data_IF_435521048534
#
_entry.id   IF_435521048534
#
_cell.length_a   1.000
_cell.length_b   1.000
_cell.length_c   1.000
_cell.angle_alpha   90.00
_cell.angle_beta   90.00
_cell.angle_gamma   90.00
#
_symmetry.space_group_name_H-M   'P 1'
#
loop_
_entity.id
_entity.type
_entity.pdbx_description
1 polymer ?
#
# COMPACT_ATOMS: atom_id res chain seq x y z
N UNK A 1 14.01 20.34 39.63
CA UNK A 1 13.99 20.01 38.22
C UNK A 1 13.64 18.50 37.82
N UNK A 2 12.25 18.50 37.88
CA UNK A 2 12.07 17.21 37.57
C UNK A 2 12.26 17.27 35.94
N UNK A 3 13.02 16.11 35.30
CA UNK A 3 12.65 15.49 33.71
C UNK A 3 11.03 14.58 33.71
N UNK A 4 10.24 15.12 33.39
CA UNK A 4 9.32 14.69 32.60
C UNK A 4 9.73 13.33 32.09
N UNK A 5 10.26 12.44 31.81
CA UNK A 5 10.68 11.51 31.03
C UNK A 5 9.15 11.18 29.97
N UNK A 6 8.85 11.60 29.34
CA UNK A 6 7.68 11.39 29.00
C UNK A 6 7.09 9.51 28.52
N UNK A 7 6.63 9.04 28.70
CA UNK A 7 6.51 7.42 28.38
C UNK A 7 6.37 7.50 26.95
N UNK A 8 7.22 6.05 26.96
CA UNK A 8 7.66 5.78 25.50
C UNK A 8 6.26 6.15 24.52
N UNK A 9 6.10 6.77 23.31
CA UNK A 9 4.69 7.35 22.34
C UNK A 9 4.26 5.45 22.19
N UNK A 10 3.36 5.90 22.15
CA UNK A 10 3.07 3.99 22.46
C UNK A 10 2.67 3.29 21.02
N UNK A 11 4.14 2.25 21.12
CA UNK A 11 4.39 1.09 20.40
C UNK A 11 3.29 0.52 19.72
N UNK A 12 1.81 0.36 20.61
CA UNK A 12 1.15 -0.44 20.35
C UNK A 12 0.46 -0.12 18.75
N UNK A 13 0.12 -0.58 17.65
CA UNK A 13 -0.87 -0.19 16.91
C UNK A 13 -2.56 -0.44 17.20
N UNK A 14 -3.14 0.95 17.25
CA UNK A 14 -4.23 1.20 17.23
C UNK A 14 -5.02 0.23 16.88
N UNK A 15 -5.87 -0.37 18.02
CA UNK A 15 -6.88 -1.40 17.39
C UNK A 15 -7.78 -0.95 16.04
N UNK A 16 -8.12 -0.30 15.71
CA UNK A 16 -8.68 0.45 14.15
C UNK A 16 -8.16 0.06 13.10
N UNK A 17 -6.51 0.89 13.65
CA UNK A 17 -5.90 1.13 12.24
C UNK A 17 -5.48 -1.15 12.07
N UNK A 18 -5.16 -1.68 13.17
CA UNK A 18 -4.60 -2.85 13.09
C UNK A 18 -6.02 -4.26 12.53
N UNK A 19 -7.09 -3.81 12.60
CA UNK A 19 -8.28 -4.03 11.49
C UNK A 19 -8.83 -4.11 10.70
N UNK A 20 -8.65 -2.82 10.56
CA UNK A 20 -8.83 -2.18 8.75
C UNK A 20 -7.63 -2.35 8.05
N UNK A 21 -6.51 -2.56 8.25
CA UNK A 21 -5.08 -2.95 7.52
C UNK A 21 -5.24 -4.11 7.44
N UNK A 22 -5.38 -4.90 8.21
CA UNK A 22 -5.40 -6.72 8.06
C UNK A 22 -6.80 -7.00 7.41
N UNK A 23 -7.80 -6.19 7.55
CA UNK A 23 -9.58 -6.98 6.82
C UNK A 23 -9.53 -6.16 5.17
N UNK A 24 -8.25 -5.11 4.83
CA UNK A 24 -8.07 -4.68 3.88
C UNK A 24 -7.18 -5.84 2.85
N UNK A 25 -5.94 -6.62 3.83
CA UNK A 25 -5.74 -8.20 3.05
C UNK A 25 -6.95 -9.34 2.98
N UNK A 26 -7.84 -9.04 3.22
CA UNK A 26 -8.77 -10.06 2.95
C UNK A 26 -9.20 -10.86 1.62
N UNK A 27 -9.44 -9.64 0.81
CA UNK A 27 -9.38 -10.05 -0.57
C UNK A 27 -8.30 -9.89 -1.18
N UNK A 28 -7.54 -9.35 -1.10
CA UNK A 28 -5.81 -10.20 -1.96
C UNK A 28 -5.98 -11.65 -1.70
N UNK A 29 -6.06 -12.39 -0.26
CA UNK A 29 -5.71 -13.42 0.05
C UNK A 29 -6.47 -14.59 -0.12
N UNK A 30 -8.41 -13.92 -0.10
CA UNK A 30 -8.99 -14.70 -0.92
C UNK A 30 -9.38 -15.09 -2.19
N UNK A 31 -9.06 -13.81 -3.19
CA UNK A 31 -9.33 -13.94 -4.52
C UNK A 31 -7.85 -14.36 -4.99
N UNK A 32 -6.73 -14.38 -4.56
CA UNK A 32 -5.64 -15.23 -5.16
C UNK A 32 -6.16 -17.14 -4.90
N UNK A 33 -6.22 -17.18 -3.61
CA UNK A 33 -6.86 -18.72 -3.23
C UNK A 33 -7.83 -19.37 -4.47
N UNK A 34 -8.79 -18.29 -4.70
CA UNK A 34 -9.63 -18.61 -5.64
C UNK A 34 -9.28 -18.78 -7.43
N UNK A 35 -8.13 -18.03 -7.46
CA UNK A 35 -7.49 -18.16 -8.81
C UNK A 35 -7.10 -18.98 -8.80
N UNK A 36 -6.08 -19.74 -8.12
CA UNK A 36 -5.17 -20.52 -7.97
C UNK A 36 -6.26 -22.54 -7.92
N UNK A 37 -7.55 -22.09 -7.10
CA UNK A 37 -8.41 -23.42 -6.74
C UNK A 37 -9.07 -23.30 -8.08
N UNK A 38 -9.51 -22.45 -9.06
CA UNK A 38 -11.04 -22.18 -9.24
C UNK A 38 -10.53 -22.85 -10.93
N UNK A 39 -11.87 -23.28 -12.06
CA UNK A 39 -11.54 -23.18 -13.12
C UNK A 39 -12.08 -21.76 -14.14
N UNK A 40 -12.03 -20.66 -13.18
CA UNK A 40 -12.48 -19.48 -13.54
C UNK A 40 -11.52 -18.76 -13.27
N UNK A 41 -10.32 -19.38 -12.98
CA UNK A 41 -9.08 -18.21 -12.54
C UNK A 41 -8.76 -16.86 -13.34
N UNK A 42 -9.37 -16.66 -14.58
CA UNK A 42 -9.50 -15.58 -15.59
C UNK A 42 -9.92 -14.11 -14.34
N UNK A 43 -11.27 -14.76 -14.10
CA UNK A 43 -12.50 -13.80 -13.48
C UNK A 43 -11.80 -13.06 -12.02
N UNK A 44 -11.39 -14.13 -11.03
CA UNK A 44 -10.82 -13.74 -10.06
C UNK A 44 -9.27 -13.07 -10.12
N UNK A 45 -8.62 -13.13 -11.36
CA UNK A 45 -7.39 -12.57 -11.33
C UNK A 45 -7.50 -11.36 -11.69
N UNK A 46 -8.76 -10.75 -12.36
CA UNK A 46 -9.31 -9.65 -12.79
C UNK A 46 -9.90 -8.84 -11.74
N UNK A 47 -10.56 -9.44 -10.93
CA UNK A 47 -10.56 -9.23 -9.81
C UNK A 47 -10.09 -8.78 -8.65
N UNK A 48 -9.00 -9.51 -8.63
CA UNK A 48 -7.92 -9.27 -7.89
C UNK A 48 -6.87 -8.09 -8.13
N UNK A 49 -6.81 -7.97 -10.04
CA UNK A 49 -5.93 -6.79 -10.41
C UNK A 49 -7.10 -5.72 -9.94
N UNK A 50 -8.40 -5.58 -9.97
CA UNK A 50 -8.84 -4.11 -9.64
C UNK A 50 -8.79 -3.81 -8.11
N UNK A 51 -8.76 -4.95 -7.83
CA UNK A 51 -8.63 -4.49 -6.17
C UNK A 51 -7.47 -3.84 -5.84
N UNK A 52 -6.31 -4.49 -6.60
CA UNK A 52 -5.05 -4.10 -5.80
C UNK A 52 -5.02 -2.86 -6.46
N UNK A 53 -5.56 -2.35 -7.64
CA UNK A 53 -5.76 -0.33 -8.44
C UNK A 53 -6.42 0.33 -7.31
N UNK A 54 -7.74 -0.44 -6.35
CA UNK A 54 -8.12 0.41 -5.76
C UNK A 54 -7.22 0.80 -4.81
N UNK A 55 -6.55 -0.18 -3.88
CA UNK A 55 -5.68 -0.28 -2.48
C UNK A 55 -4.55 0.57 -3.08
N UNK A 56 -4.02 0.55 -4.12
CA UNK A 56 -2.79 1.70 -4.66
C UNK A 56 -3.26 2.84 -4.60
N UNK A 57 -4.30 3.10 -4.94
CA UNK A 57 -5.11 4.55 -4.95
C UNK A 57 -5.52 5.51 -3.35
N UNK A 58 -5.52 4.51 -2.92
CA UNK A 58 -6.15 4.66 -1.05
C UNK A 58 -4.58 4.81 -0.49
N UNK A 59 -3.72 4.20 -1.21
CA UNK A 59 -2.57 4.29 -0.22
C UNK A 59 -1.26 5.54 -0.88
N UNK A 60 -1.66 6.02 -2.23
CA UNK A 60 -1.27 6.72 -2.77
C UNK A 60 -1.72 8.35 -2.07
N UNK A 61 -3.13 8.37 -1.93
CA UNK A 61 -3.92 9.48 -1.28
C UNK A 61 -2.89 9.95 -0.04
N UNK A 62 -2.50 9.29 0.70
CA UNK A 62 -1.33 9.44 2.09
C UNK A 62 -0.62 10.74 1.64
N UNK A 63 0.06 10.29 0.97
CA UNK A 63 1.10 11.03 0.69
C UNK A 63 0.60 13.26 -0.23
N UNK A 64 -0.07 12.44 -0.50
CA UNK A 64 -1.06 14.20 -0.79
C UNK A 64 -1.50 14.69 0.57
N UNK A 65 -1.75 13.60 1.45
CA UNK A 65 -2.48 14.38 2.65
C UNK A 65 -0.83 15.42 3.43
N UNK A 66 0.26 14.29 3.69
CA UNK A 66 1.13 15.14 3.93
C UNK A 66 2.17 15.81 3.19
N UNK A 67 1.63 15.73 1.95
CA UNK A 67 2.23 17.04 1.19
C UNK A 67 1.29 18.48 1.51
N UNK A 68 0.29 18.54 2.12
CA UNK A 68 -0.68 19.29 2.30
C UNK A 68 -0.05 20.32 3.69
N UNK A 69 0.57 19.29 4.15
CA UNK A 69 1.41 19.99 5.54
C UNK A 69 2.12 20.58 5.30
N UNK A 70 2.77 20.11 4.29
CA UNK A 70 4.45 20.97 4.42
C UNK A 70 4.11 22.41 2.99
N UNK A 71 4.96 23.11 3.60
CA UNK A 71 5.11 24.51 2.93
C UNK A 71 4.46 24.54 0.89
N UNK A 72 4.21 24.94 0.18
CA UNK A 72 3.80 24.27 -1.14
C UNK A 72 4.99 25.36 -1.95
N UNK A 73 5.92 26.00 -1.55
CA UNK A 73 7.54 26.68 -1.75
C UNK A 73 8.00 25.10 -1.91
N UNK A 74 8.09 24.26 -1.04
CA UNK A 74 9.21 23.22 -0.65
C UNK A 74 9.13 22.15 -2.10
N UNK A 75 10.41 21.64 -2.50
CA UNK A 75 10.62 20.87 -3.77
C UNK A 75 10.13 19.21 -2.82
N UNK A 76 9.91 19.23 -1.44
CA UNK A 76 10.05 17.97 -0.82
C UNK A 76 7.80 17.61 -1.27
N UNK A 77 7.41 18.88 -0.86
CA UNK A 77 6.01 18.94 -1.23
C UNK A 77 5.17 18.75 -2.13
N UNK A 78 6.23 19.30 -3.42
CA UNK A 78 5.81 18.97 -4.86
C UNK A 78 6.26 17.47 -5.46
N UNK A 79 6.92 16.66 -4.39
CA UNK A 79 7.32 15.50 -4.57
C UNK A 79 6.42 14.41 -4.00
N UNK A 80 5.84 14.76 -3.13
CA UNK A 80 5.05 14.07 -2.00
C UNK A 80 3.76 13.95 -3.07
N UNK A 81 3.21 15.33 -3.39
CA UNK A 81 2.00 15.54 -4.05
C UNK A 81 2.07 14.62 -5.77
N UNK A 82 3.32 14.55 -6.33
CA UNK A 82 3.02 13.79 -7.72
C UNK A 82 3.39 12.13 -7.13
N UNK A 83 4.09 11.88 -6.29
CA UNK A 83 3.86 10.70 -5.85
C UNK A 83 2.79 9.79 -5.16
N UNK A 84 1.81 11.40 -5.08
CA UNK A 84 0.24 10.23 -4.60
C UNK A 84 -0.79 9.95 -5.67
N UNK A 85 -0.18 10.68 -6.75
CA UNK A 85 -1.03 10.38 -7.77
C UNK A 85 -0.52 9.16 -9.00
N UNK A 86 0.80 9.07 -8.71
CA UNK A 86 1.74 7.79 -9.60
C UNK A 86 1.51 6.63 -9.34
N UNK A 87 1.01 6.47 -8.43
CA UNK A 87 0.37 4.86 -7.89
C UNK A 87 -0.78 4.55 -8.43
N UNK A 88 -1.90 5.51 -8.11
CA UNK A 88 -2.79 5.17 -8.71
C UNK A 88 -3.12 4.91 -10.26
N UNK A 89 -2.72 5.64 -11.13
CA UNK A 89 -2.65 5.85 -12.28
C UNK A 89 -1.87 4.45 -12.69
N UNK A 90 -0.69 3.76 -11.83
CA UNK A 90 -0.10 2.70 -12.58
C UNK A 90 -1.44 1.42 -11.97
N UNK A 91 -1.82 1.85 -11.31
CA UNK A 91 -3.00 0.68 -10.87
C UNK A 91 -4.13 0.54 -12.04
N UNK A 92 -4.22 2.03 -12.60
CA UNK A 92 -5.36 2.15 -13.68
C UNK A 92 -4.68 1.26 -15.10
N UNK A 93 -3.34 1.58 -15.28
CA UNK A 93 -2.88 1.22 -16.35
C UNK A 93 -2.74 -0.48 -16.18
N UNK A 94 -2.90 -0.99 -14.97
CA UNK A 94 -2.89 -1.90 -14.53
C UNK A 94 -3.99 -3.01 -14.95
N UNK A 95 -4.97 -2.01 -15.49
CA UNK A 95 -6.40 -2.83 -15.25
C UNK A 95 -6.24 -2.58 -16.90
N UNK A 96 -5.72 -2.39 -17.53
CA UNK A 96 -5.54 -2.12 -19.21
C UNK A 96 -4.52 -3.36 -19.98
N UNK A 97 -3.94 -3.39 -18.84
CA UNK A 97 -2.41 -4.31 -19.51
C UNK A 97 -3.07 -5.88 -19.31
N UNK A 98 -2.23 -6.74 -19.80
CA UNK A 98 -2.39 -8.44 -19.63
C UNK A 98 -2.52 -8.76 -18.22
N UNK A 99 -3.18 -9.81 -18.00
CA UNK A 99 -3.24 -10.40 -16.74
C UNK A 99 -1.81 -10.44 -15.84
N UNK A 100 -0.68 -11.26 -16.63
CA UNK A 100 0.27 -11.51 -15.98
C UNK A 100 0.94 -10.17 -15.79
N UNK A 101 0.93 -9.33 -16.90
CA UNK A 101 1.75 -7.80 -16.66
C UNK A 101 1.45 -6.82 -15.48
N UNK A 102 -0.06 -7.09 -15.44
CA UNK A 102 -1.11 -6.04 -14.22
C UNK A 102 -0.23 -6.97 -13.46
N UNK A 103 -0.26 -7.70 -12.97
CA UNK A 103 -0.33 -8.68 -11.42
C UNK A 103 1.10 -8.29 -11.01
N UNK A 104 2.34 -8.70 -12.45
CA UNK A 104 3.52 -7.77 -12.04
C UNK A 104 3.70 -6.11 -11.77
N UNK A 105 3.35 -6.07 -12.79
CA UNK A 105 2.91 -4.12 -12.12
C UNK A 105 2.11 -3.45 -11.22
N UNK A 106 1.06 -4.25 -10.90
CA UNK A 106 1.04 -3.93 -9.33
C UNK A 106 2.01 -4.34 -8.31
N UNK A 107 2.25 -5.47 -7.80
CA UNK A 107 3.45 -5.90 -7.26
C UNK A 107 4.78 -4.72 -7.00
N UNK A 108 5.16 -4.73 -8.10
CA UNK A 108 6.30 -3.73 -8.00
C UNK A 108 5.47 -2.00 -7.83
N UNK A 109 4.38 -2.03 -8.21
CA UNK A 109 4.44 -0.29 -7.81
C UNK A 109 3.92 -0.75 -6.04
N UNK A 110 3.72 -1.56 -5.47
CA UNK A 110 2.94 -1.53 -3.84
C UNK A 110 4.55 -1.59 -3.49
N UNK A 111 5.95 -2.27 -3.69
CA UNK A 111 6.78 -2.25 -3.52
C UNK A 111 7.26 -1.04 -3.39
N UNK A 112 7.51 -0.33 -4.72
CA UNK A 112 7.89 1.14 -5.00
C UNK A 112 7.25 1.84 -4.11
N UNK A 113 6.28 1.74 -3.65
CA UNK A 113 5.30 2.71 -2.94
C UNK A 113 5.74 2.79 -1.57
N UNK A 114 5.95 1.16 -0.88
CA UNK A 114 6.78 1.04 0.45
C UNK A 114 8.15 1.78 0.58
N UNK A 115 8.72 1.65 -0.52
CA UNK A 115 10.21 2.68 -0.76
C UNK A 115 10.14 4.54 -0.68
N UNK A 116 9.12 4.80 -1.24
CA UNK A 116 8.54 5.87 -0.55
C UNK A 116 7.68 6.03 0.71
N UNK A 117 6.99 4.84 1.54
CA UNK A 117 6.60 5.16 3.10
C UNK A 117 7.99 4.95 3.83
N UNK A 118 9.11 4.65 3.05
CA UNK A 118 10.65 4.28 3.69
C UNK A 118 10.96 5.89 4.09
N UNK A 119 10.93 6.82 3.02
CA UNK A 119 11.42 7.59 3.29
C UNK A 119 10.87 8.70 3.97
N UNK A 120 9.46 8.64 3.25
CA UNK A 120 8.43 9.62 4.75
C UNK A 120 8.39 9.56 6.17
N UNK A 121 8.62 8.52 6.30
CA UNK A 121 8.60 7.90 8.40
C UNK A 121 10.55 8.76 8.40
N UNK A 122 11.33 8.85 7.15
CA UNK A 122 12.43 9.68 7.48
C UNK A 122 12.43 11.26 7.69
N UNK A 123 11.60 11.79 7.21
CA UNK A 123 11.38 13.08 6.78
C UNK A 123 9.94 13.85 7.56
N UNK A 124 9.06 12.84 8.17
CA UNK A 124 8.12 12.83 9.29
C UNK A 124 8.19 12.07 10.09
N UNK A 125 8.00 12.83 11.38
CA UNK A 125 7.72 11.69 12.72
C UNK A 125 6.54 11.15 12.54
N UNK A 126 6.27 10.03 12.12
CA UNK A 126 5.19 9.20 11.88
C UNK A 126 5.22 7.88 13.48
N UNK A 127 4.15 7.28 13.45
CA UNK A 127 4.20 6.49 14.65
C UNK A 127 5.05 5.15 14.67
N UNK A 128 6.03 4.89 15.64
CA UNK A 128 6.68 3.72 15.31
C UNK A 128 6.28 2.16 14.80
N UNK A 129 4.81 2.20 14.83
CA UNK A 129 4.05 1.49 14.72
C UNK A 129 3.55 1.62 12.92
N UNK A 130 4.05 2.26 12.21
CA UNK A 130 3.29 2.33 10.92
C UNK A 130 3.87 1.54 10.09
N UNK A 131 5.72 1.63 10.15
CA UNK A 131 6.10 1.07 8.73
C UNK A 131 6.33 -0.75 9.09
N UNK A 132 6.18 -1.01 10.05
CA UNK A 132 5.76 -2.65 10.17
C UNK A 132 4.33 -2.97 9.66
N UNK A 133 3.52 -1.81 10.34
CA UNK A 133 2.23 -2.80 9.54
C UNK A 133 2.20 -2.41 8.42
N UNK A 134 2.95 -1.43 7.68
CA UNK A 134 2.96 -1.36 6.04
C UNK A 134 3.32 -2.17 5.75
N UNK A 135 4.60 -2.78 6.26
CA UNK A 135 5.58 -3.72 5.51
C UNK A 135 4.93 -4.90 5.58
N UNK A 136 3.78 -5.40 6.47
CA UNK A 136 3.32 -6.80 6.31
C UNK A 136 2.08 -6.73 5.69
N UNK A 137 1.54 -5.39 5.28
CA UNK A 137 0.39 -5.37 4.42
C UNK A 137 0.42 -5.36 3.20
N UNK A 138 1.86 -4.43 2.43
CA UNK A 138 2.64 -4.48 1.50
C UNK A 138 3.40 -6.12 0.68
N UNK A 139 3.50 -6.96 1.74
CA UNK A 139 4.30 -8.63 1.57
C UNK A 139 2.92 -9.75 1.04
N UNK A 140 2.02 -9.06 2.36
CA UNK A 140 0.81 -10.15 2.02
C UNK A 140 0.23 -9.38 0.37
N UNK A 141 0.10 -8.27 0.28
CA UNK A 141 -0.87 -7.76 -1.02
C UNK A 141 0.56 -8.26 -2.49
N UNK A 142 1.66 -8.53 -2.19
CA UNK A 142 2.86 -8.74 -3.16
C UNK A 142 2.32 -9.81 -3.44
N UNK A 143 2.48 -11.16 -2.41
CA UNK A 143 2.73 -12.65 -2.41
C UNK A 143 1.32 -12.92 -3.18
N UNK A 144 0.13 -12.55 -2.81
CA UNK A 144 -1.06 -12.50 -3.25
C UNK A 144 -1.29 -12.44 -4.78
N UNK A 145 -0.43 -11.48 -5.28
CA UNK A 145 -0.85 -10.80 -6.84
C UNK A 145 0.39 -11.35 -7.63
N UNK A 146 1.18 -12.63 -6.72
CA UNK A 146 2.59 -12.79 -7.19
C UNK A 146 2.39 -14.10 -7.44
N UNK A 147 1.36 -14.77 -6.49
CA UNK A 147 1.06 -16.35 -6.77
C UNK A 147 0.30 -16.64 -7.57
N UNK A 148 -0.52 -15.87 -7.93
CA UNK A 148 -1.70 -15.79 -8.79
C UNK A 148 -1.38 -15.88 -10.28
N UNK A 149 0.38 -15.27 -10.35
CA UNK A 149 0.92 -15.73 -11.83
C UNK A 149 1.11 -17.09 -12.10
N UNK A 150 0.62 -18.42 -11.13
CA UNK A 150 0.49 -19.69 -11.22
C UNK A 150 -1.14 -20.17 -11.43
N UNK A 151 -1.67 -19.24 -11.44
CA UNK A 151 -3.53 -19.67 -11.42
C UNK A 151 -4.00 -20.09 -12.83
#
# INVERSE_FOLDING_TARGET
MGTSTMPPEHATVPQIARLLGYGGLIPFAALAALALGSSQSAAWIHALIAYGAVILSFVGALHWAFGMLVASSDRAARTMLCWSVIPALLGWLALLATPNTALVLLAATFALHFSLDLRLVRQHSLPAWYLPLRARLTLVACTSLLLSLFA
#
